data_IF_767504765860
#
_entry.id   IF_767504765860
#
_cell.length_a   1.000
_cell.length_b   1.000
_cell.length_c   1.000
_cell.angle_alpha   90.00
_cell.angle_beta   90.00
_cell.angle_gamma   90.00
#
_symmetry.space_group_name_H-M   'P 1'
#
loop_
_entity.id
_entity.type
_entity.pdbx_description
1 polymer ?
#
# COMPACT_ATOMS: atom_id res chain seq x y z
N UNK A 1 7.84 19.95 -1.94
CA UNK A 1 8.15 18.68 -3.18
C UNK A 1 6.64 18.00 -2.37
N UNK A 2 5.71 17.49 -3.49
CA UNK A 2 5.00 17.26 -3.42
C UNK A 2 5.04 15.60 -3.05
N UNK A 3 4.18 15.44 -1.93
CA UNK A 3 4.00 13.83 -1.31
C UNK A 3 3.60 13.23 -2.34
N UNK A 4 4.35 11.81 -2.58
CA UNK A 4 3.64 10.82 -3.63
C UNK A 4 2.24 10.01 -3.07
N UNK A 5 1.23 10.05 -3.45
CA UNK A 5 0.33 9.58 -3.41
C UNK A 5 0.31 7.70 -2.83
N UNK A 6 -0.36 7.73 -1.81
CA UNK A 6 -0.30 6.19 -1.42
C UNK A 6 -1.20 5.61 -1.47
N UNK A 7 -0.28 4.15 -1.58
CA UNK A 7 -0.86 3.43 -2.03
C UNK A 7 -2.00 2.78 -0.84
N UNK A 8 -3.19 2.23 -0.95
CA UNK A 8 -4.30 1.33 -0.39
C UNK A 8 -4.31 -0.04 0.00
N UNK A 9 -3.93 -0.49 1.63
CA UNK A 9 -3.61 -1.66 2.05
C UNK A 9 -5.11 -1.98 2.22
N UNK A 10 -6.12 -3.11 2.63
CA UNK A 10 -7.02 -3.52 2.82
C UNK A 10 -6.42 -4.72 3.99
N UNK A 11 -6.79 -4.93 5.35
CA UNK A 11 -6.26 -5.87 6.05
C UNK A 11 -7.29 -6.02 7.51
N UNK A 12 -7.62 -7.18 7.15
CA UNK A 12 -9.10 -7.75 8.43
C UNK A 12 -10.05 -6.79 7.91
N UNK A 13 -10.70 -6.56 6.71
CA UNK A 13 -11.92 -5.68 6.42
C UNK A 13 -11.67 -4.50 6.35
N UNK A 14 -10.25 -3.72 6.57
CA UNK A 14 -10.29 -2.65 6.91
C UNK A 14 -9.16 -1.88 6.37
N UNK A 15 -9.47 -0.50 6.00
CA UNK A 15 -9.01 0.08 4.95
C UNK A 15 -7.64 1.03 5.63
N UNK A 16 -6.95 0.64 4.89
CA UNK A 16 -5.54 1.69 5.42
C UNK A 16 -4.60 2.63 3.83
N UNK A 17 -4.19 3.51 4.68
CA UNK A 17 -2.95 4.18 3.59
C UNK A 17 -1.81 3.68 3.87
N UNK A 18 -0.99 3.18 3.01
CA UNK A 18 0.84 2.87 3.19
C UNK A 18 1.43 4.02 3.20
N UNK A 19 2.28 4.68 4.09
CA UNK A 19 3.09 5.43 3.94
C UNK A 19 4.40 5.21 3.09
N UNK A 20 4.15 3.96 2.65
CA UNK A 20 5.58 3.75 1.46
C UNK A 20 4.91 2.52 0.61
N UNK A 21 4.88 2.52 -0.49
CA UNK A 21 4.69 1.67 -1.55
C UNK A 21 5.68 0.55 -1.63
N UNK A 22 5.38 -0.79 -1.61
CA UNK A 22 6.08 -2.48 -1.59
C UNK A 22 6.99 -1.98 -2.99
N UNK A 23 6.46 -1.35 -3.68
CA UNK A 23 6.86 -1.30 -5.50
C UNK A 23 6.86 -2.45 -6.46
N UNK A 24 6.82 -2.10 -7.34
CA UNK A 24 6.65 -3.29 -8.44
C UNK A 24 7.76 -3.69 -9.06
N UNK A 25 7.44 -4.87 -9.38
CA UNK A 25 9.09 -5.62 -9.88
C UNK A 25 8.99 -4.72 -11.67
N UNK A 26 10.08 -4.57 -11.93
CA UNK A 26 10.16 -4.23 -13.35
C UNK A 26 9.30 -4.88 -14.74
N UNK A 27 10.01 -6.66 -14.36
CA UNK A 27 8.78 -7.77 -15.04
C UNK A 27 8.35 -8.53 -14.02
N UNK A 28 7.62 -8.59 -14.51
CA UNK A 28 6.46 -9.93 -14.36
C UNK A 28 5.26 -10.52 -14.46
N UNK A 29 5.20 -11.75 -15.01
CA UNK A 29 4.50 -12.60 -15.86
C UNK A 29 2.62 -11.78 -15.37
N UNK A 30 2.21 -11.53 -14.36
CA UNK A 30 1.22 -10.97 -14.19
C UNK A 30 1.10 -9.27 -13.89
N UNK A 31 2.24 -8.74 -14.40
CA UNK A 31 2.39 -7.18 -14.21
C UNK A 31 2.97 -6.83 -15.96
N UNK A 32 1.76 -5.54 -17.20
CA UNK A 32 2.37 -5.21 -18.11
C UNK A 32 2.20 -3.69 -17.92
N UNK A 33 3.59 -3.35 -18.73
CA UNK A 33 3.02 -2.26 -18.99
C UNK A 33 1.49 -1.35 -19.89
N UNK A 34 1.23 -0.58 -19.57
CA UNK A 34 -0.57 0.03 -19.95
C UNK A 34 0.08 0.66 -21.26
N UNK A 35 -0.44 0.48 -22.55
CA UNK A 35 -0.34 1.12 -23.57
C UNK A 35 -0.60 2.11 -23.60
N UNK A 36 -0.09 3.18 -24.41
CA UNK A 36 -0.56 4.83 -24.29
C UNK A 36 -1.70 5.22 -24.88
N UNK A 37 -1.95 4.20 -25.94
CA UNK A 37 -3.45 4.39 -26.27
C UNK A 37 -4.69 3.98 -25.81
N UNK A 38 -4.22 3.09 -24.08
CA UNK A 38 -5.16 2.80 -23.48
C UNK A 38 -5.33 3.85 -22.15
N UNK A 39 -4.97 4.86 -22.47
CA UNK A 39 -5.39 6.08 -21.40
C UNK A 39 -7.09 6.92 -22.24
N UNK A 40 -7.84 6.20 -20.90
CA UNK A 40 -8.95 7.83 -21.54
C UNK A 40 -8.51 8.93 -21.47
N UNK A 41 -9.00 9.68 -22.49
CA UNK A 41 -8.64 10.83 -21.93
C UNK A 41 -9.41 11.78 -21.03
N UNK A 42 -10.71 10.52 -20.91
CA UNK A 42 -11.51 11.24 -19.97
C UNK A 42 -11.32 10.72 -18.89
N UNK A 43 -10.87 9.50 -18.60
CA UNK A 43 -10.52 9.16 -17.28
C UNK A 43 -9.91 9.99 -15.81
N UNK A 44 -10.10 11.09 -15.20
CA UNK A 44 -10.27 11.46 -14.11
C UNK A 44 -8.73 10.88 -13.40
N UNK A 45 -9.44 9.68 -12.91
CA UNK A 45 -8.27 8.61 -12.01
C UNK A 45 -7.05 8.87 -13.11
N UNK A 46 -7.09 8.31 -13.62
CA UNK A 46 -5.81 7.69 -14.69
C UNK A 46 -5.30 9.07 -14.78
N UNK A 47 -5.78 10.57 -15.16
CA UNK A 47 -5.31 11.21 -15.47
C UNK A 47 -4.48 12.20 -14.27
N UNK A 48 -4.87 11.45 -13.15
CA UNK A 48 -4.19 11.86 -11.93
C UNK A 48 -2.81 10.85 -11.47
N UNK A 49 -2.84 9.42 -12.13
CA UNK A 49 -1.48 8.79 -12.13
C UNK A 49 -0.49 9.54 -12.76
N UNK A 50 -0.86 10.82 -13.58
CA UNK A 50 -0.06 11.11 -14.46
C UNK A 50 0.47 12.83 -14.45
N UNK A 51 0.11 13.32 -13.44
CA UNK A 51 0.57 14.43 -12.30
C UNK A 51 1.99 13.84 -11.83
N UNK A 52 2.34 15.35 -11.36
CA UNK A 52 3.58 15.53 -10.80
C UNK A 52 3.22 14.99 -8.97
N UNK A 53 2.14 14.50 -8.56
CA UNK A 53 1.47 14.18 -7.37
C UNK A 53 1.91 12.78 -7.58
N UNK A 54 2.26 12.07 -8.04
CA UNK A 54 1.84 10.77 -8.70
C UNK A 54 3.11 10.57 -9.30
N UNK A 55 4.02 10.76 -9.19
CA UNK A 55 5.79 10.51 -9.63
C UNK A 55 5.84 8.79 -9.85
N UNK A 56 5.61 8.16 -9.65
CA UNK A 56 5.23 6.22 -9.42
C UNK A 56 5.01 6.47 -10.89
N UNK A 57 3.47 6.84 -11.27
CA UNK A 57 3.03 6.95 -12.72
C UNK A 57 1.62 6.03 -12.04
N UNK A 58 1.67 5.30 -11.19
CA UNK A 58 0.38 4.64 -10.57
C UNK A 58 0.50 4.46 -9.30
N UNK A 59 -1.08 4.05 -8.80
CA UNK A 59 -1.51 4.00 -7.09
C UNK A 59 -1.87 2.57 -7.43
N UNK A 60 -1.80 1.72 -6.19
CA UNK A 60 -2.31 0.32 -6.04
C UNK A 60 -3.05 0.08 -4.94
N UNK A 61 -3.60 -0.87 -4.94
CA UNK A 61 -4.82 -1.22 -3.50
C UNK A 61 -4.13 -2.86 -3.64
N UNK A 62 -3.72 -3.23 -2.08
CA UNK A 62 -2.83 -4.11 -1.70
C UNK A 62 -4.09 -4.92 -0.53
N UNK A 63 -4.20 -5.99 -0.10
CA UNK A 63 -5.08 -7.09 0.39
C UNK A 63 -4.26 -7.68 1.08
N UNK A 64 -4.94 -8.33 2.03
CA UNK A 64 -4.16 -9.55 2.98
C UNK A 64 -5.28 -10.60 2.94
N UNK A 65 -5.16 -11.61 2.32
CA UNK A 65 -6.02 -12.95 2.41
C UNK A 65 -5.26 -14.03 2.71
N UNK A 66 -5.98 -14.34 4.14
CA UNK A 66 -4.62 -15.83 4.23
C UNK A 66 -3.87 -15.75 4.51
N UNK A 67 -3.14 -14.37 5.01
CA UNK A 67 -1.62 -13.77 5.44
C UNK A 67 -1.05 -14.00 4.02
N UNK A 68 -1.41 -13.76 3.04
CA UNK A 68 -0.97 -13.72 1.76
C UNK A 68 -1.05 -11.96 1.30
N UNK A 69 -0.29 -11.31 0.73
CA UNK A 69 -0.22 -10.04 0.32
C UNK A 69 -0.48 -10.12 -1.00
N UNK A 70 -1.71 -9.81 -1.53
CA UNK A 70 -2.00 -9.66 -2.93
C UNK A 70 -1.64 -7.95 -3.52
N UNK A 71 -1.75 -7.91 -4.98
CA UNK A 71 -2.08 -6.64 -5.63
C UNK A 71 -3.26 -7.20 -5.97
N UNK A 72 -4.44 -6.36 -5.38
CA UNK A 72 -5.60 -6.42 -5.71
C UNK A 72 -6.06 -5.52 -7.05
N UNK A 73 -5.57 -4.25 -7.21
CA UNK A 73 -5.15 -3.03 -8.00
C UNK A 73 -4.74 -2.33 -8.28
N UNK A 74 -4.05 -2.29 -9.56
CA UNK A 74 -3.37 -0.97 -9.83
C UNK A 74 -4.25 -0.46 -10.91
N UNK A 75 -3.91 1.44 -10.65
CA UNK A 75 -4.83 2.17 -11.42
C UNK A 75 -3.02 3.24 -11.86
N UNK A 76 -3.17 3.41 -13.63
CA UNK A 76 -1.76 4.49 -13.91
C UNK A 76 -1.29 3.11 -14.77
N UNK A 77 0.03 3.38 -15.15
CA UNK A 77 1.02 3.39 -16.24
C UNK A 77 1.09 1.12 -16.01
N UNK A 78 0.64 0.33 -15.33
CA UNK A 78 0.41 -0.49 -15.32
C UNK A 78 -0.72 -1.53 -15.25
N UNK A 79 -0.70 -2.14 -15.68
CA UNK A 79 -1.89 -3.26 -15.84
C UNK A 79 -2.03 -4.55 -15.05
N UNK A 80 -2.74 -5.08 -14.36
CA UNK A 80 -2.82 -6.52 -14.28
C UNK A 80 -3.36 -7.70 -15.06
N UNK A 81 -2.58 -8.43 -15.42
CA UNK A 81 -2.75 -9.82 -16.12
C UNK A 81 -3.81 -10.50 -15.66
N UNK A 82 -3.99 -10.70 -14.49
CA UNK A 82 -5.21 -11.42 -13.42
C UNK A 82 -5.00 -10.47 -12.18
N UNK A 83 -6.60 -10.94 -11.59
CA UNK A 83 -6.28 -10.30 -10.12
C UNK A 83 -6.90 -11.18 -9.42
N UNK A 84 -6.68 -11.38 -7.88
CA UNK A 84 -5.65 -10.94 -7.43
C UNK A 84 -4.35 -11.58 -7.40
N UNK A 85 -3.62 -10.45 -7.85
CA UNK A 85 -2.16 -10.81 -8.00
C UNK A 85 -1.11 -10.91 -6.80
N UNK A 86 -0.69 -12.83 -6.54
CA UNK A 86 -0.13 -12.84 -5.54
C UNK A 86 1.47 -12.28 -5.41
N UNK A 87 1.59 -10.77 -3.97
CA UNK A 87 3.04 -10.35 -4.07
C UNK A 87 4.09 -10.98 -3.67
N UNK A 88 4.53 -12.70 -4.65
CA UNK A 88 5.70 -12.92 -3.91
C UNK A 88 7.05 -12.21 -3.98
N UNK A 89 7.18 -11.32 -4.71
CA UNK A 89 8.49 -10.06 -4.96
C UNK A 89 8.42 -9.54 -3.35
N UNK A 90 7.23 -9.18 -2.66
CA UNK A 90 7.44 -8.63 -1.57
C UNK A 90 8.14 -9.01 0.15
N UNK A 91 9.17 -8.75 0.04
CA UNK A 91 10.06 -9.02 1.16
C UNK A 91 10.37 -7.72 1.95
N UNK A 92 9.68 -7.06 3.19
CA UNK A 92 10.14 -5.87 3.04
C UNK A 92 8.45 -5.36 4.77
N UNK A 93 8.78 -4.78 5.24
CA UNK A 93 7.91 -4.09 6.13
C UNK A 93 7.15 -3.04 5.56
N UNK A 94 5.61 -3.53 6.12
CA UNK A 94 4.58 -2.12 5.43
C UNK A 94 4.20 -1.49 6.65
N UNK A 95 4.34 -0.01 6.55
CA UNK A 95 3.43 0.76 7.43
C UNK A 95 2.31 1.50 6.78
N UNK A 96 1.19 1.25 7.55
CA UNK A 96 0.13 2.13 7.46
C UNK A 96 -0.33 2.86 8.70
N UNK A 97 -0.20 4.48 8.46
CA UNK A 97 -1.48 5.14 9.95
C UNK A 97 -2.61 4.53 10.42
N UNK A 98 -2.93 4.11 11.58
CA UNK A 98 -4.20 2.91 12.14
C UNK A 98 -5.38 4.16 12.91
N UNK A 99 -4.80 4.82 13.89
CA UNK A 99 -5.53 5.61 14.43
C UNK A 99 -4.79 6.89 15.34
N UNK A 100 -5.45 7.90 15.65
CA UNK A 100 -4.76 8.82 16.57
C UNK A 100 -4.79 8.43 17.93
N UNK A 101 -3.71 9.23 18.59
CA UNK A 101 -3.40 8.77 19.98
C UNK A 101 -4.13 9.70 21.04
N UNK A 102 -4.96 9.70 20.87
CA UNK A 102 -5.94 10.20 22.21
C UNK A 102 -7.41 10.74 21.57
N UNK A 103 -8.06 11.00 22.33
CA UNK A 103 -9.80 11.63 22.22
C UNK A 103 -10.41 12.96 21.64
N UNK A 104 -9.08 13.86 21.14
CA UNK A 104 -9.25 14.89 20.34
C UNK A 104 -9.04 15.02 19.19
N UNK A 105 -9.83 15.86 18.58
CA UNK A 105 -10.12 16.00 17.29
C UNK A 105 -9.34 17.40 16.58
N UNK A 106 -8.62 17.83 17.42
CA UNK A 106 -7.81 19.21 16.63
C UNK A 106 -6.07 18.97 16.63
N UNK A 107 -5.70 17.64 16.80
CA UNK A 107 -4.68 17.55 16.78
C UNK A 107 -3.64 17.43 15.48
N UNK A 108 -2.71 17.66 15.30
CA UNK A 108 -1.48 17.42 14.13
C UNK A 108 -1.09 15.92 14.16
N UNK A 109 -1.80 15.46 12.86
CA UNK A 109 -1.49 13.87 12.51
C UNK A 109 0.33 13.75 12.53
N UNK A 110 0.87 13.66 13.96
CA UNK A 110 2.08 13.56 13.56
C UNK A 110 2.63 11.93 14.09
N UNK A 111 3.95 11.44 13.51
CA UNK A 111 4.28 10.10 14.58
C UNK A 111 4.35 9.98 15.87
N UNK A 112 4.08 10.74 16.82
CA UNK A 112 3.84 10.56 17.93
C UNK A 112 2.25 10.61 18.44
N UNK A 113 2.10 11.20 17.49
CA UNK A 113 0.36 10.92 18.48
C UNK A 113 -0.48 10.06 17.45
N UNK A 114 0.37 9.10 16.71
CA UNK A 114 -0.44 8.19 15.81
C UNK A 114 -0.12 6.60 16.05
N UNK A 115 -0.88 5.64 16.03
CA UNK A 115 -0.87 4.31 16.08
C UNK A 115 -0.91 3.72 14.66
N UNK A 116 0.56 3.29 14.20
CA UNK A 116 0.85 2.22 13.37
C UNK A 116 0.80 0.98 13.21
N UNK A 117 -0.26 0.19 12.07
CA UNK A 117 -0.47 -0.80 12.08
C UNK A 117 1.05 -1.02 11.09
N UNK A 118 1.80 -2.30 11.59
CA UNK A 118 3.03 -2.98 10.69
C UNK A 118 2.84 -4.23 10.38
N UNK A 119 3.58 -4.72 9.37
CA UNK A 119 2.80 -6.10 8.83
C UNK A 119 4.75 -6.18 8.17
N UNK A 120 4.59 -7.40 8.78
CA UNK A 120 6.04 -8.33 8.01
C UNK A 120 5.77 -8.77 7.53
N UNK A 121 6.01 -8.88 6.20
CA UNK A 121 6.22 -9.47 4.55
C UNK A 121 7.36 -9.86 4.44
N UNK A 122 7.40 -11.64 4.01
CA UNK A 122 8.42 -12.19 3.83
C UNK A 122 7.83 -12.67 2.60
N UNK A 123 8.65 -12.73 1.10
CA UNK A 123 8.40 -13.33 -0.06
C UNK A 123 6.05 -13.33 -0.49
N UNK A 124 5.73 -11.90 -0.02
CA UNK A 124 4.31 -11.90 -0.22
C UNK A 124 3.75 -12.46 0.91
N UNK A 125 4.32 -13.46 1.75
CA UNK A 125 3.45 -14.24 3.22
C UNK A 125 3.87 -13.37 4.44
N UNK A 126 3.13 -12.96 4.90
CA UNK A 126 2.93 -11.70 6.74
C UNK A 126 3.00 -13.13 7.55
N UNK A 127 4.45 -12.93 7.77
CA UNK A 127 4.90 -13.67 8.71
C UNK A 127 4.43 -12.73 10.38
N UNK A 128 4.01 -11.35 10.01
CA UNK A 128 4.45 -10.78 11.82
C UNK A 128 3.39 -10.12 11.70
N UNK A 129 2.81 -9.29 12.87
CA UNK A 129 1.83 -7.71 12.85
C UNK A 129 1.84 -7.17 13.89
N UNK A 130 1.86 -6.18 14.05
CA UNK A 130 1.73 -4.97 15.30
C UNK A 130 1.13 -3.59 14.97
N UNK A 131 0.36 -3.58 15.87
CA UNK A 131 0.16 -2.06 16.54
C UNK A 131 -0.02 -1.39 17.14
N UNK A 132 0.71 -0.65 16.98
CA UNK A 132 1.51 0.72 18.42
C UNK A 132 2.17 2.27 18.02
N UNK A 133 2.47 2.79 18.95
CA UNK A 133 3.15 4.26 18.52
C UNK A 133 4.46 4.10 17.81
N UNK A 134 4.15 5.08 17.35
CA UNK A 134 5.72 5.72 16.41
C UNK A 134 5.68 4.84 14.99
N UNK A 135 7.09 5.21 14.67
CA UNK A 135 7.31 4.19 13.46
C UNK A 135 8.45 3.28 13.93
N UNK A 136 9.00 3.55 14.70
CA UNK A 136 9.88 2.51 15.68
C UNK A 136 9.44 1.28 16.56
N UNK A 137 9.91 0.35 16.59
CA UNK A 137 9.26 -1.24 16.77
C UNK A 137 8.16 -1.23 17.99
N UNK A 138 7.16 -1.51 17.07
CA UNK A 138 5.85 -1.91 17.85
C UNK A 138 6.28 -3.23 18.64
N UNK A 139 6.09 -3.88 20.11
CA UNK A 139 6.35 -5.47 20.27
C UNK A 139 5.62 -6.24 19.32
N UNK A 140 6.47 -6.66 19.11
CA UNK A 140 5.43 -8.02 18.02
C UNK A 140 4.58 -8.84 18.56
N UNK A 141 3.83 -9.17 17.91
CA UNK A 141 2.83 -10.04 18.17
C UNK A 141 2.84 -11.23 16.99
N UNK A 142 3.90 -12.33 17.54
CA UNK A 142 3.80 -13.46 16.91
C UNK A 142 2.69 -14.21 17.17
N UNK A 143 2.63 -14.79 16.42
CA UNK A 143 1.16 -15.84 15.97
C UNK A 143 1.55 -17.00 16.39
N UNK A 144 0.64 -17.74 17.73
CA UNK A 144 1.06 -18.96 17.99
C UNK A 144 0.69 -19.89 17.58
#
# INVERSE_FOLDING_TARGET
>A
MTRQVSDKLIWQGESYYLEESPGLPKEHDGLRVRPPDQFPANDLELSFTQSTACYRGYTATWVVIEDKLYLDTILGNRLLAERPLFADWVSRRLLAPAKPLGKHINIRFTPENIEYLQLTVDKGVVTDYAIGKGKEEAPYVSKR
#
